data_IF_970248755744
#
_entry.id   IF_970248755744
#
_cell.length_a   1.000
_cell.length_b   1.000
_cell.length_c   1.000
_cell.angle_alpha   90.00
_cell.angle_beta   90.00
_cell.angle_gamma   90.00
#
_symmetry.space_group_name_H-M   'P 1'
#
loop_
_entity.id
_entity.type
_entity.pdbx_description
1 polymer ?
#
# COMPACT_ATOMS: atom_id res chain seq x y z
N UNK A 1 -34.40 -61.52 41.99
CA UNK A 1 -32.90 -61.48 41.84
C UNK A 1 -32.40 -61.32 39.93
N UNK A 2 -32.25 -59.87 39.90
CA UNK A 2 -30.61 -59.38 39.67
C UNK A 2 -30.50 -60.00 38.46
N UNK A 3 -29.51 -59.39 37.42
CA UNK A 3 -29.75 -57.95 36.88
C UNK A 3 -28.82 -58.65 35.58
N UNK A 4 -29.29 -56.91 34.65
CA UNK A 4 -28.18 -56.78 33.82
C UNK A 4 -27.93 -56.97 32.49
N UNK A 5 -27.64 -57.12 31.06
CA UNK A 5 -27.34 -56.02 30.08
C UNK A 5 -28.05 -55.88 28.88
N UNK A 6 -29.05 -54.22 28.94
CA UNK A 6 -28.78 -53.79 28.26
C UNK A 6 -27.52 -53.69 27.06
N UNK A 7 -27.78 -54.13 25.35
CA UNK A 7 -26.87 -53.89 24.95
C UNK A 7 -27.63 -53.16 23.61
N UNK A 8 -27.92 -52.08 23.91
CA UNK A 8 -28.35 -50.71 22.50
C UNK A 8 -27.39 -50.92 21.95
N UNK A 9 -27.40 -51.28 20.53
CA UNK A 9 -26.71 -50.90 19.68
C UNK A 9 -26.53 -49.43 19.02
N UNK A 10 -25.88 -48.77 19.89
CA UNK A 10 -25.65 -47.07 19.78
C UNK A 10 -24.85 -46.90 18.17
N UNK A 11 -25.71 -47.30 17.09
CA UNK A 11 -25.88 -46.34 15.99
C UNK A 11 -25.44 -45.13 16.30
N UNK A 12 -24.39 -44.94 16.44
CA UNK A 12 -23.60 -43.47 16.74
C UNK A 12 -23.76 -42.96 15.16
N UNK A 13 -25.30 -42.44 14.69
CA UNK A 13 -25.31 -41.03 13.71
C UNK A 13 -23.73 -40.47 13.80
N UNK A 14 -23.14 -40.18 13.65
CA UNK A 14 -21.92 -39.70 12.93
C UNK A 14 -22.99 -38.42 12.06
N UNK A 15 -23.56 -37.44 13.03
CA UNK A 15 -24.22 -36.25 12.30
C UNK A 15 -22.86 -35.10 11.67
N UNK A 16 -22.82 -35.59 10.44
CA UNK A 16 -21.77 -35.17 9.86
C UNK A 16 -22.78 -33.33 9.48
N UNK A 17 -22.38 -32.43 9.98
CA UNK A 17 -22.74 -31.10 10.81
C UNK A 17 -23.05 -30.31 9.44
N UNK A 18 -25.37 -30.68 8.94
CA UNK A 18 -25.64 -30.26 8.06
C UNK A 18 -26.00 -29.10 8.91
N UNK A 19 -24.84 -28.03 9.11
CA UNK A 19 -25.31 -26.40 9.48
C UNK A 19 -26.53 -26.06 9.03
N UNK A 20 -27.59 -25.87 9.17
CA UNK A 20 -28.91 -25.34 8.14
C UNK A 20 -28.71 -23.77 8.34
N UNK A 21 -28.46 -23.83 7.05
CA UNK A 21 -28.21 -22.46 6.25
C UNK A 21 -30.04 -21.57 6.66
N UNK A 22 -29.20 -20.05 6.61
CA UNK A 22 -30.19 -19.54 6.41
C UNK A 22 -31.26 -19.24 5.19
N UNK A 23 -32.03 -19.47 4.24
CA UNK A 23 -32.58 -19.16 3.18
C UNK A 23 -32.31 -17.90 2.49
N UNK A 24 -32.35 -18.26 0.89
CA UNK A 24 -31.96 -17.20 0.36
C UNK A 24 -30.36 -16.62 0.57
N UNK A 25 -29.36 -16.72 1.89
CA UNK A 25 -28.00 -16.09 1.89
C UNK A 25 -27.21 -17.21 1.59
N UNK A 26 -26.19 -15.82 1.15
CA UNK A 26 -24.73 -16.56 0.91
C UNK A 26 -24.09 -16.84 1.87
N UNK A 27 -23.31 -17.80 1.88
CA UNK A 27 -22.78 -18.76 2.89
C UNK A 27 -21.58 -19.23 2.60
N UNK A 28 -20.67 -19.43 3.45
CA UNK A 28 -18.92 -20.03 3.08
C UNK A 28 -19.48 -21.53 2.53
N UNK A 29 -18.59 -22.61 1.50
CA UNK A 29 -18.51 -23.39 1.40
C UNK A 29 -17.78 -24.33 2.51
N UNK A 30 -16.66 -23.43 2.71
CA UNK A 30 -16.19 -24.44 3.71
C UNK A 30 -14.74 -24.96 3.33
N UNK A 31 -14.22 -24.32 2.34
CA UNK A 31 -13.13 -24.97 1.51
C UNK A 31 -12.36 -23.51 1.29
N UNK A 32 -12.83 -22.21 2.35
CA UNK A 32 -11.96 -21.26 2.52
C UNK A 32 -11.67 -19.76 1.44
N UNK A 33 -12.49 -20.14 0.28
CA UNK A 33 -12.41 -19.14 -0.48
C UNK A 33 -14.16 -19.26 -0.97
N UNK A 34 -15.08 -20.59 -1.81
CA UNK A 34 -16.30 -20.69 -1.95
C UNK A 34 -17.34 -20.26 -1.25
N UNK A 35 -18.07 -19.55 -2.43
CA UNK A 35 -19.46 -19.33 -1.20
C UNK A 35 -20.67 -19.77 -2.43
N UNK A 36 -21.85 -20.89 -1.30
CA UNK A 36 -22.71 -21.31 -1.98
C UNK A 36 -23.97 -20.06 -1.24
N UNK A 37 -25.24 -20.61 -2.43
CA UNK A 37 -26.31 -19.74 -1.83
C UNK A 37 -27.05 -20.69 -1.06
N UNK A 38 -27.57 -20.53 -0.45
CA UNK A 38 -28.55 -21.22 0.72
C UNK A 38 -29.98 -21.89 -0.10
N UNK A 39 -30.73 -22.74 -0.99
CA UNK A 39 -31.70 -22.69 -1.34
C UNK A 39 -33.06 -22.98 -0.11
N UNK A 40 -34.18 -23.03 -0.58
CA UNK A 40 -35.13 -23.21 0.18
C UNK A 40 -35.58 -24.40 0.99
N UNK A 41 -34.80 -25.62 0.57
CA UNK A 41 -34.76 -26.92 1.51
C UNK A 41 -33.36 -26.67 2.26
N UNK A 42 -32.85 -25.63 2.25
CA UNK A 42 -31.59 -25.57 3.23
C UNK A 42 -30.71 -26.34 3.16
N UNK A 43 -30.54 -26.30 1.66
CA UNK A 43 -29.25 -26.88 0.53
C UNK A 43 -28.70 -26.09 0.48
N UNK A 44 -27.19 -26.13 0.39
CA UNK A 44 -26.23 -25.15 -0.67
C UNK A 44 -26.17 -25.58 -2.10
N UNK A 45 -26.72 -25.01 -2.75
CA UNK A 45 -26.84 -24.23 -4.31
C UNK A 45 -25.90 -23.34 -4.88
N UNK A 46 -25.91 -23.50 -6.49
CA UNK A 46 -25.07 -23.05 -6.98
C UNK A 46 -23.64 -22.17 -6.39
N UNK A 47 -22.79 -22.88 -5.82
CA UNK A 47 -21.66 -22.52 -5.18
C UNK A 47 -20.83 -21.81 -6.73
N UNK A 48 -20.07 -21.09 -5.95
CA UNK A 48 -18.72 -20.52 -7.18
C UNK A 48 -18.21 -21.90 -6.92
N UNK A 49 -16.77 -22.01 -8.00
CA UNK A 49 -15.88 -23.03 -7.81
C UNK A 49 -14.50 -21.85 -8.95
N UNK A 50 -13.86 -21.86 -7.26
CA UNK A 50 -12.90 -21.33 -7.40
C UNK A 50 -11.72 -22.19 -7.20
N UNK A 51 -10.37 -21.64 -7.46
CA UNK A 51 -8.89 -22.32 -7.13
C UNK A 51 -8.43 -21.73 -5.58
N UNK A 52 -9.16 -22.47 -4.71
CA UNK A 52 -9.00 -21.53 -3.16
C UNK A 52 -7.33 -21.86 -3.21
N UNK A 53 -6.53 -22.37 -3.77
CA UNK A 53 -5.14 -22.43 -3.16
C UNK A 53 -4.08 -21.19 -4.40
N UNK A 54 -4.60 -20.83 -5.37
CA UNK A 54 -4.41 -19.57 -6.21
C UNK A 54 -5.11 -18.32 -5.25
N UNK A 55 -6.20 -18.33 -4.85
CA UNK A 55 -7.18 -17.35 -4.01
C UNK A 55 -6.54 -16.85 -3.33
N UNK A 56 -5.89 -17.86 -2.01
CA UNK A 56 -5.46 -17.78 -0.90
C UNK A 56 -3.86 -17.30 -1.29
N UNK A 57 -3.08 -17.91 -2.41
CA UNK A 57 -2.00 -17.41 -2.36
C UNK A 57 -2.09 -16.28 -2.97
N UNK A 58 -2.61 -15.73 -3.91
CA UNK A 58 -2.92 -14.28 -3.82
C UNK A 58 -3.64 -13.40 -2.89
N UNK A 59 -4.28 -13.84 -1.97
CA UNK A 59 -4.79 -12.87 -0.63
C UNK A 59 -3.14 -13.23 0.14
N UNK A 60 -2.29 -13.66 0.51
CA UNK A 60 -0.92 -13.84 1.21
C UNK A 60 0.00 -12.76 0.55
N UNK A 61 0.16 -12.96 -1.16
CA UNK A 61 1.11 -11.98 -1.99
C UNK A 61 0.80 -10.33 -1.30
N UNK A 62 -1.18 -10.09 -1.68
CA UNK A 62 -1.29 -8.76 -1.13
C UNK A 62 -0.85 -8.52 -0.30
N UNK A 63 -1.54 -9.53 1.31
CA UNK A 63 -1.26 -9.07 2.17
C UNK A 63 0.37 -8.86 2.47
N UNK A 64 1.56 -9.54 2.20
CA UNK A 64 2.85 -9.26 1.86
C UNK A 64 3.22 -7.85 0.95
N UNK A 65 2.49 -7.54 0.07
CA UNK A 65 2.74 -6.22 -0.57
C UNK A 65 2.27 -5.07 0.48
N UNK A 66 0.62 -5.22 1.30
CA UNK A 66 0.65 -4.76 1.98
C UNK A 66 0.85 -4.85 3.32
N UNK A 67 1.65 -5.38 3.59
CA UNK A 67 2.19 -5.47 4.96
C UNK A 67 2.60 -4.28 5.43
N UNK A 68 1.98 -3.68 5.82
CA UNK A 68 2.09 -2.84 7.13
C UNK A 68 3.54 -3.04 8.02
N UNK A 69 4.50 -2.43 7.49
CA UNK A 69 5.70 -2.16 8.24
C UNK A 69 4.78 -1.16 9.19
N UNK A 70 5.28 -1.41 11.06
CA UNK A 70 4.60 -1.14 11.81
C UNK A 70 4.86 0.58 11.33
N UNK A 71 3.58 1.46 11.68
CA UNK A 71 3.78 2.58 11.62
C UNK A 71 4.60 3.72 12.11
N UNK A 72 6.18 3.25 11.32
CA UNK A 72 7.12 4.13 12.06
C UNK A 72 6.19 5.68 11.75
N UNK A 73 6.65 6.48 12.77
CA UNK A 73 5.68 7.63 12.25
C UNK A 73 6.63 8.85 11.36
N UNK A 74 6.34 8.33 10.04
CA UNK A 74 6.81 8.42 9.07
C UNK A 74 7.35 10.05 9.07
N UNK A 75 8.38 10.16 8.86
CA UNK A 75 8.90 11.74 9.36
C UNK A 75 8.83 12.63 8.74
N UNK A 76 9.00 13.77 8.96
CA UNK A 76 8.28 15.09 7.75
C UNK A 76 9.29 15.14 7.25
N UNK A 77 8.51 15.17 6.01
CA UNK A 77 9.82 15.29 4.83
C UNK A 77 9.88 16.59 3.99
N UNK A 78 8.73 17.29 4.91
CA UNK A 78 8.77 18.86 4.46
C UNK A 78 8.28 19.79 5.66
N UNK A 79 8.03 20.88 5.45
CA UNK A 79 7.28 22.05 6.34
C UNK A 79 5.77 21.87 5.54
N UNK A 80 5.15 21.50 6.49
CA UNK A 80 3.49 21.78 6.45
C UNK A 80 2.87 23.11 5.92
N UNK A 81 2.16 23.11 4.96
CA UNK A 81 2.06 24.47 4.03
C UNK A 81 2.66 25.41 3.41
N UNK A 82 4.20 24.97 3.27
CA UNK A 82 5.10 25.72 2.76
C UNK A 82 5.47 24.92 1.25
N UNK A 83 5.97 25.93 0.34
CA UNK A 83 6.84 24.95 -0.86
C UNK A 83 7.71 24.26 -0.79
N UNK A 84 7.69 23.47 -1.76
CA UNK A 84 9.39 23.22 -1.51
C UNK A 84 9.58 22.44 -2.92
N UNK A 85 10.81 21.69 -3.21
CA UNK A 85 11.11 21.39 -4.99
C UNK A 85 11.57 19.67 -4.31
N UNK A 86 10.55 18.60 -4.44
CA UNK A 86 11.10 17.22 -4.56
C UNK A 86 12.30 17.22 -4.63
N UNK A 87 13.30 17.08 -4.18
CA UNK A 87 15.16 16.04 -4.68
C UNK A 87 15.33 16.44 -6.25
N UNK A 88 15.39 17.52 -6.48
CA UNK A 88 15.87 18.05 -8.07
C UNK A 88 15.05 18.14 -9.17
N UNK A 89 13.95 17.98 -8.85
CA UNK A 89 12.54 18.43 -9.83
C UNK A 89 13.01 19.87 -9.89
N UNK A 90 12.16 20.09 -10.88
CA UNK A 90 12.08 21.94 -10.99
C UNK A 90 10.67 22.31 -10.50
N UNK A 91 9.85 21.27 -10.35
CA UNK A 91 8.27 21.69 -10.10
C UNK A 91 8.22 21.74 -8.25
N UNK A 92 7.52 23.37 -8.22
CA UNK A 92 7.27 23.77 -6.97
C UNK A 92 5.95 23.01 -6.80
N UNK A 93 6.04 22.29 -5.14
CA UNK A 93 5.21 21.77 -4.75
C UNK A 93 4.56 22.16 -3.28
N UNK A 94 3.39 22.01 -2.72
CA UNK A 94 2.64 22.71 -1.27
C UNK A 94 3.38 21.33 -0.52
N UNK A 95 3.67 21.44 0.31
CA UNK A 95 3.64 20.23 1.59
C UNK A 95 2.32 20.21 1.88
N UNK A 96 1.42 18.83 2.51
CA UNK A 96 0.75 18.54 2.98
C UNK A 96 0.87 19.05 4.46
N UNK A 97 -0.88 19.21 4.76
CA UNK A 97 -1.01 19.69 6.68
C UNK A 97 0.16 18.61 7.37
N UNK A 98 -0.37 17.63 6.83
CA UNK A 98 0.81 16.86 8.12
C UNK A 98 2.74 16.72 7.63
N UNK A 99 2.64 17.48 6.82
CA UNK A 99 3.88 17.48 6.42
C UNK A 99 4.82 15.92 6.22
N UNK A 100 4.06 15.03 5.52
CA UNK A 100 4.17 13.93 5.02
C UNK A 100 4.54 13.24 3.73
N UNK A 101 3.62 14.40 2.94
CA UNK A 101 3.75 14.21 1.67
C UNK A 101 3.74 15.68 0.74
N UNK A 102 3.18 15.74 -0.51
CA UNK A 102 3.16 16.30 -0.92
C UNK A 102 1.84 16.45 -1.66
N UNK A 103 0.83 17.69 -1.00
CA UNK A 103 -0.62 18.33 -1.87
C UNK A 103 -0.59 18.49 -3.06
N UNK A 104 0.03 19.29 -3.69
CA UNK A 104 0.07 19.75 -5.16
C UNK A 104 1.04 20.31 -6.05
N UNK A 105 1.42 19.98 -7.04
CA UNK A 105 2.93 20.49 -7.88
C UNK A 105 2.37 21.39 -8.84
N UNK A 106 3.51 21.89 -9.30
CA UNK A 106 3.52 22.56 -10.47
C UNK A 106 3.48 21.58 -11.55
N UNK A 107 3.35 21.89 -12.78
CA UNK A 107 3.53 21.28 -14.19
C UNK A 107 4.32 21.59 -15.22
N UNK A 108 5.32 21.96 -15.06
CA UNK A 108 6.49 21.97 -16.15
C UNK A 108 7.22 20.86 -16.77
N UNK A 109 6.22 20.42 -18.04
CA UNK A 109 6.63 19.72 -19.02
C UNK A 109 8.27 19.27 -19.17
N UNK A 110 9.16 20.71 -19.23
CA UNK A 110 10.32 20.84 -19.34
C UNK A 110 10.99 21.24 -18.24
N UNK A 111 12.10 20.52 -17.52
CA UNK A 111 13.13 20.83 -16.26
C UNK A 111 14.17 20.45 -17.34
N UNK A 112 14.78 21.25 -18.17
CA UNK A 112 15.84 21.49 -18.36
C UNK A 112 16.91 21.24 -17.43
N UNK A 113 17.24 22.40 -16.55
CA UNK A 113 18.14 22.02 -15.38
C UNK A 113 17.35 21.78 -13.91
N UNK A 114 18.15 20.50 -13.15
CA UNK A 114 17.48 20.70 -11.93
C UNK A 114 17.89 21.40 -11.00
N UNK A 115 16.57 21.75 -10.46
CA UNK A 115 17.28 22.90 -9.56
C UNK A 115 17.65 22.46 -7.59
N UNK A 116 18.26 23.26 -7.10
CA UNK A 116 18.85 22.77 -6.20
C UNK A 116 18.83 23.60 -4.67
N UNK A 117 17.57 23.39 -4.53
CA UNK A 117 17.39 24.53 -3.05
C UNK A 117 18.03 24.60 -2.11
N UNK A 118 19.03 23.57 -1.84
CA UNK A 118 20.22 23.52 -0.55
C UNK A 118 21.35 24.51 -1.07
N UNK A 119 21.13 25.09 -2.33
CA UNK A 119 22.14 25.98 -3.11
C UNK A 119 21.50 26.72 -2.93
N UNK A 120 20.31 27.32 -2.63
CA UNK A 120 20.23 28.84 -2.84
C UNK A 120 19.77 29.44 -1.23
N UNK A 121 19.92 30.42 -1.47
CA UNK A 121 19.98 31.76 -3.15
C UNK A 121 21.14 31.76 -3.56
N UNK A 122 21.83 31.93 -4.63
CA UNK A 122 22.59 32.32 -5.29
C UNK A 122 22.87 33.51 -6.14
N UNK A 123 23.74 33.89 -6.24
CA UNK A 123 24.40 35.62 -6.82
C UNK A 123 23.79 34.67 -8.72
N UNK A 124 22.92 36.13 -9.18
CA UNK A 124 22.83 35.53 -10.98
C UNK A 124 24.18 35.82 -11.39
N UNK A 125 24.51 34.84 -12.46
CA UNK A 125 25.43 34.06 -13.28
C UNK A 125 26.68 33.69 -12.52
N UNK A 126 26.44 33.42 -11.32
CA UNK A 126 27.63 32.74 -10.47
C UNK A 126 28.07 31.09 -11.21
N UNK A 127 28.89 30.63 -10.99
CA UNK A 127 29.10 28.93 -10.97
C UNK A 127 30.03 28.72 -10.18
N UNK A 128 29.63 27.69 -9.05
CA UNK A 128 30.03 27.09 -8.02
C UNK A 128 29.78 25.87 -7.98
N UNK A 129 30.30 25.63 -7.28
CA UNK A 129 30.12 23.57 -6.96
C UNK A 129 29.11 23.49 -5.55
N UNK A 130 27.90 22.61 -5.75
CA UNK A 130 26.98 22.15 -4.58
C UNK A 130 27.53 22.14 -3.76
N UNK A 131 26.56 22.12 -2.52
CA UNK A 131 26.78 21.68 -0.80
C UNK A 131 27.29 20.21 -1.55
N UNK A 132 27.01 19.34 -2.23
CA UNK A 132 27.54 17.70 -1.89
C UNK A 132 28.77 17.76 -2.37
N UNK A 133 29.71 19.07 -2.93
CA UNK A 133 31.04 18.65 -3.50
C UNK A 133 31.30 18.58 -4.88
N UNK A 134 30.40 17.83 -5.28
CA UNK A 134 30.39 16.81 -6.70
C UNK A 134 29.47 17.28 -7.70
N UNK A 135 28.28 18.23 -7.57
CA UNK A 135 27.78 18.41 -9.19
C UNK A 135 27.96 20.44 -8.83
N UNK A 136 28.01 20.57 -10.63
CA UNK A 136 28.22 21.92 -10.96
C UNK A 136 27.46 22.26 -11.01
N UNK A 137 26.92 23.91 -10.07
CA UNK A 137 25.86 24.57 -10.44
C UNK A 137 26.06 26.06 -11.12
N UNK A 138 25.47 26.35 -11.39
CA UNK A 138 24.64 27.85 -12.11
C UNK A 138 24.08 28.37 -11.62
N UNK A 139 23.82 30.03 -11.24
CA UNK A 139 22.72 30.76 -11.04
C UNK A 139 22.26 31.70 -12.16
N UNK A 140 20.53 31.18 -11.78
CA UNK A 140 19.89 31.66 -12.77
C UNK A 140 19.62 33.20 -12.52
N UNK A 141 18.30 33.65 -13.53
CA UNK A 141 17.81 35.17 -13.10
C UNK A 141 17.29 35.37 -12.10
N UNK A 142 16.78 34.41 -11.73
CA UNK A 142 15.74 34.52 -10.57
C UNK A 142 16.55 33.94 -9.37
N UNK A 143 18.21 34.02 -9.37
CA UNK A 143 18.77 33.78 -8.13
C UNK A 143 18.18 31.99 -7.97
N UNK A 144 17.93 31.33 -8.81
CA UNK A 144 17.73 30.19 -8.21
C UNK A 144 19.14 29.29 -8.96
N UNK A 145 19.57 28.21 -8.25
CA UNK A 145 20.83 27.18 -8.14
C UNK A 145 20.66 25.94 -9.17
N UNK A 146 20.73 26.10 -10.67
CA UNK A 146 20.62 24.98 -11.52
C UNK A 146 21.59 23.82 -11.50
N UNK A 147 21.74 23.04 -11.25
CA UNK A 147 22.92 21.69 -10.56
C UNK A 147 22.73 20.63 -11.26
N UNK A 148 24.17 20.14 -11.80
CA UNK A 148 24.00 18.58 -12.64
C UNK A 148 23.65 17.35 -11.60
N UNK A 149 23.39 16.29 -11.93
CA UNK A 149 22.96 14.95 -11.04
C UNK A 149 23.60 14.28 -11.29
N UNK A 150 25.08 14.42 -10.94
CA UNK A 150 26.18 13.16 -10.85
C UNK A 150 25.47 12.47 -9.18
N UNK A 151 25.96 11.30 -9.74
CA UNK A 151 26.20 10.21 -8.69
C UNK A 151 27.58 10.51 -8.37
N UNK A 152 26.98 11.28 -6.93
CA UNK A 152 28.18 11.63 -5.66
C UNK A 152 29.10 10.71 -4.97
N UNK A 153 30.12 10.29 -4.44
CA UNK A 153 30.59 9.30 -3.60
C UNK A 153 29.92 9.78 -2.13
N UNK A 154 29.97 9.09 -1.35
CA UNK A 154 29.65 9.22 -0.11
C UNK A 154 30.47 9.80 1.01
#
# INVERSE_FOLDING_TARGET
MLRILVGLLLITLVAAGAGSCKRGTRVSAGDGCNTCTCSDHRILVNCTVRDCNAVQHKQRLHRRLHKREVPEEKKKVCTPGKPYIPDGDCNYCLCSEDGKNTHACTKLLFCEEPRSVKDEPCSHNDEFKSVDGCNDCRCDRHNFARCTKKKCPP
#
